data_IF_943194415868
#
_entry.id   IF_943194415868
#
_cell.length_a   1.000
_cell.length_b   1.000
_cell.length_c   1.000
_cell.angle_alpha   90.00
_cell.angle_beta   90.00
_cell.angle_gamma   90.00
#
_symmetry.space_group_name_H-M   'P 1'
#
loop_
_entity.id
_entity.type
_entity.pdbx_description
1 polymer ?
#
# COMPACT_ATOMS: atom_id res chain seq x y z
N UNK A 1 23.52 49.36 28.11
CA UNK A 1 22.37 48.63 28.05
C UNK A 1 23.26 47.10 27.58
N UNK A 2 23.27 46.27 28.82
CA UNK A 2 23.29 44.88 29.01
C UNK A 2 22.44 43.93 28.65
N UNK A 3 22.94 43.21 27.28
CA UNK A 3 22.06 42.21 27.08
C UNK A 3 22.00 41.35 27.74
N UNK A 4 20.73 40.66 28.64
CA UNK A 4 20.20 39.66 29.28
C UNK A 4 20.27 38.37 28.02
N UNK A 5 21.57 37.48 28.86
CA UNK A 5 21.21 35.73 28.22
C UNK A 5 20.17 35.50 28.74
N UNK A 6 18.95 34.98 28.01
CA UNK A 6 18.37 34.16 28.99
C UNK A 6 18.61 32.75 28.18
N UNK A 7 19.13 31.60 29.37
CA UNK A 7 19.65 30.38 29.28
C UNK A 7 18.41 29.72 28.25
N UNK A 8 18.56 28.76 27.49
CA UNK A 8 18.00 27.74 26.80
C UNK A 8 17.74 26.91 28.10
N UNK A 9 16.91 26.66 28.59
CA UNK A 9 16.32 25.46 29.44
C UNK A 9 16.20 24.37 28.26
N UNK A 10 17.29 23.69 28.14
CA UNK A 10 17.19 22.06 27.25
C UNK A 10 16.18 21.71 28.28
N UNK A 11 14.38 21.40 28.12
CA UNK A 11 13.67 20.83 29.09
C UNK A 11 14.42 19.36 28.74
N UNK A 12 14.66 18.75 30.08
CA UNK A 12 13.84 17.50 30.67
C UNK A 12 12.83 16.63 30.23
N UNK A 13 12.14 17.41 29.31
CA UNK A 13 10.78 17.10 28.95
C UNK A 13 10.45 15.79 27.93
N UNK A 14 11.51 16.07 26.67
CA UNK A 14 11.27 15.24 25.68
C UNK A 14 11.70 13.67 26.21
N UNK A 15 12.25 13.30 26.92
CA UNK A 15 12.49 12.20 27.52
C UNK A 15 10.89 11.30 28.41
N UNK A 16 10.08 12.48 28.64
CA UNK A 16 8.46 11.72 29.45
C UNK A 16 7.61 11.33 28.16
N UNK A 17 7.81 11.79 27.25
CA UNK A 17 6.96 11.55 25.51
C UNK A 17 7.39 10.39 24.59
N UNK A 18 8.36 9.41 25.41
CA UNK A 18 8.38 8.11 24.94
C UNK A 18 7.33 6.86 25.60
N UNK A 19 6.84 5.83 24.98
CA UNK A 19 6.34 4.75 25.72
C UNK A 19 7.08 3.99 27.08
N UNK A 20 8.12 4.04 26.78
CA UNK A 20 9.17 2.93 27.08
C UNK A 20 8.76 1.79 27.88
N UNK A 21 8.12 1.08 26.87
CA UNK A 21 7.30 -0.01 26.54
C UNK A 21 6.43 -0.78 27.61
N UNK A 22 5.45 0.79 27.42
CA UNK A 22 3.98 0.79 27.91
C UNK A 22 2.91 1.19 26.69
N UNK A 23 1.98 0.53 26.77
CA UNK A 23 1.06 1.24 25.54
C UNK A 23 0.81 3.15 26.02
N UNK A 24 0.45 3.97 24.95
CA UNK A 24 -0.11 5.04 25.22
C UNK A 24 -1.24 5.12 25.81
N UNK A 25 -1.37 5.55 27.01
CA UNK A 25 -2.75 5.37 27.20
C UNK A 25 -3.68 6.69 26.72
N UNK A 26 -3.30 7.57 26.24
CA UNK A 26 -3.94 8.46 25.12
C UNK A 26 -3.91 8.38 24.16
N UNK A 27 -3.39 7.42 23.73
CA UNK A 27 -3.67 6.42 21.91
C UNK A 27 -5.13 5.48 22.10
N UNK A 28 -5.01 4.98 23.37
CA UNK A 28 -6.18 4.34 23.98
C UNK A 28 -7.47 4.68 23.90
N UNK A 29 -7.61 6.21 24.81
CA UNK A 29 -8.57 7.07 24.81
C UNK A 29 -8.38 7.73 23.60
N UNK A 30 -8.31 7.60 22.62
CA UNK A 30 -8.71 7.98 20.98
C UNK A 30 -9.19 6.82 20.38
N UNK A 31 -8.87 5.40 20.69
CA UNK A 31 -9.63 4.36 20.03
C UNK A 31 -10.50 4.35 20.91
N UNK A 32 -10.84 4.46 22.35
CA UNK A 32 -12.29 4.43 22.81
C UNK A 32 -13.25 5.68 22.24
N UNK A 33 -12.82 6.68 22.21
CA UNK A 33 -13.91 7.80 21.99
C UNK A 33 -14.33 7.30 20.11
N UNK A 34 -13.61 6.89 19.42
CA UNK A 34 -13.58 6.61 18.21
C UNK A 34 -14.51 4.88 17.95
N UNK A 35 -14.24 4.02 18.77
CA UNK A 35 -15.47 2.72 18.84
C UNK A 35 -16.73 3.36 19.47
N UNK A 36 -17.18 4.19 20.35
CA UNK A 36 -18.41 4.65 21.07
C UNK A 36 -19.08 5.56 19.97
N UNK A 37 -18.72 5.96 18.77
CA UNK A 37 -19.07 6.43 17.88
C UNK A 37 -19.22 5.98 16.55
N UNK A 38 -18.84 4.75 16.52
CA UNK A 38 -18.56 3.33 15.20
C UNK A 38 -20.12 2.58 15.67
N UNK A 39 -20.33 1.76 14.57
CA UNK A 39 -21.54 0.75 14.65
C UNK A 39 -20.96 -0.52 15.49
N UNK A 40 -22.13 -1.24 16.37
CA UNK A 40 -21.62 -2.39 17.25
C UNK A 40 -21.07 -3.24 16.47
N UNK A 41 -21.26 -3.18 15.01
CA UNK A 41 -20.31 -4.39 14.10
C UNK A 41 -19.53 -3.98 14.04
N UNK A 42 -18.54 -3.10 14.46
CA UNK A 42 -17.22 -2.63 14.00
C UNK A 42 -16.29 -2.53 15.72
N UNK A 43 -15.02 -3.19 15.65
CA UNK A 43 -14.10 -3.01 16.45
C UNK A 43 -13.05 -2.12 16.38
N UNK A 44 -13.00 -1.08 16.93
CA UNK A 44 -11.62 -0.53 16.55
C UNK A 44 -10.29 -0.64 17.87
N UNK A 45 -9.13 -1.14 16.96
CA UNK A 45 -8.04 -1.69 17.73
C UNK A 45 -7.07 -0.79 17.73
N UNK A 46 -6.20 -0.56 18.62
CA UNK A 46 -4.78 0.58 18.51
C UNK A 46 -3.79 -0.84 18.44
N UNK A 47 -2.71 -0.17 17.43
CA UNK A 47 -1.64 -1.37 16.86
C UNK A 47 -0.29 -0.69 16.79
N UNK A 48 0.37 -0.96 16.24
CA UNK A 48 2.01 0.03 15.86
C UNK A 48 2.72 -0.08 17.27
N UNK A 49 3.37 1.36 17.07
CA UNK A 49 4.15 1.89 17.71
C UNK A 49 3.67 2.01 19.42
N UNK A 50 2.43 3.07 19.05
CA UNK A 50 1.82 3.41 20.52
C UNK A 50 0.95 2.39 21.16
N UNK A 51 0.86 1.01 20.74
CA UNK A 51 0.49 0.30 21.10
C UNK A 51 1.56 -0.69 21.91
N UNK A 52 2.72 -0.91 21.60
CA UNK A 52 3.66 -1.71 21.56
C UNK A 52 4.53 -1.20 22.79
N UNK A 53 4.21 0.12 22.79
CA UNK A 53 5.06 1.34 23.77
C UNK A 53 6.68 1.64 22.94
N UNK A 54 6.97 1.50 22.29
CA UNK A 54 8.32 2.10 21.67
C UNK A 54 8.19 2.99 20.76
N UNK A 55 6.75 3.63 21.02
CA UNK A 55 6.84 5.62 19.95
C UNK A 55 7.48 5.99 20.41
N UNK A 56 7.65 7.26 19.60
CA UNK A 56 8.45 8.51 19.85
C UNK A 56 7.46 9.52 19.95
N UNK A 57 7.97 10.52 20.16
CA UNK A 57 7.39 11.97 20.76
C UNK A 57 5.87 12.20 19.46
N UNK A 58 6.81 11.97 18.08
CA UNK A 58 6.25 12.54 16.72
C UNK A 58 5.76 10.83 16.00
N UNK A 59 5.74 9.73 16.79
CA UNK A 59 4.97 8.57 16.15
C UNK A 59 3.21 9.01 15.76
N UNK A 60 3.05 8.40 15.06
CA UNK A 60 1.95 7.99 14.46
C UNK A 60 0.74 7.09 15.34
N UNK A 61 -0.64 7.20 16.00
CA UNK A 61 -1.61 6.70 16.04
C UNK A 61 -2.23 5.68 14.72
N UNK A 62 -2.09 4.57 15.20
CA UNK A 62 -1.90 3.20 14.05
C UNK A 62 -3.61 2.68 14.84
N UNK A 63 -4.23 3.10 13.77
CA UNK A 63 -6.13 2.03 14.47
C UNK A 63 -6.70 1.36 12.91
N UNK A 64 -6.78 -0.11 13.67
CA UNK A 64 -7.44 -0.51 12.74
C UNK A 64 -8.68 -0.90 13.47
N UNK A 65 -9.83 -0.72 12.18
CA UNK A 65 -11.26 -0.62 12.13
C UNK A 65 -11.52 -1.96 12.02
N UNK A 66 -11.94 -3.14 12.53
CA UNK A 66 -12.45 -4.28 12.28
C UNK A 66 -13.58 -4.16 11.56
N UNK A 67 -14.05 -4.85 10.67
CA UNK A 67 -15.61 -4.47 10.21
C UNK A 67 -16.35 -3.68 9.69
N UNK A 68 -15.12 -2.90 9.56
CA UNK A 68 -15.61 -1.74 8.58
C UNK A 68 -15.20 -1.76 6.88
N UNK A 69 -15.85 -0.91 6.31
CA UNK A 69 -15.80 -0.92 4.72
C UNK A 69 -14.50 -0.16 4.85
N UNK A 70 -13.89 -0.85 3.34
CA UNK A 70 -12.09 -0.11 3.21
C UNK A 70 -12.53 1.67 1.86
N UNK A 71 -13.95 1.78 1.91
CA UNK A 71 -14.27 2.82 1.15
C UNK A 71 -13.43 4.29 1.63
N UNK A 72 -13.53 5.12 0.20
CA UNK A 72 -12.42 6.66 0.73
C UNK A 72 -13.21 7.40 2.02
N UNK A 73 -14.52 7.16 1.46
CA UNK A 73 -15.61 8.15 2.00
C UNK A 73 -15.48 7.76 3.20
N UNK A 74 -15.97 6.65 3.59
CA UNK A 74 -15.70 5.78 5.48
C UNK A 74 -14.39 5.79 5.94
N UNK A 75 -13.49 5.99 5.05
CA UNK A 75 -11.97 5.92 6.25
C UNK A 75 -11.72 7.54 6.15
N UNK A 76 -12.28 8.55 5.43
CA UNK A 76 -12.19 9.71 5.81
C UNK A 76 -12.57 9.94 7.04
N UNK A 77 -14.09 9.36 6.94
CA UNK A 77 -14.73 10.46 8.06
C UNK A 77 -14.27 9.38 9.39
N UNK A 78 -13.71 8.13 9.29
CA UNK A 78 -13.30 7.53 10.72
C UNK A 78 -12.07 8.54 11.09
N UNK A 79 -10.99 9.12 10.16
CA UNK A 79 -9.95 9.92 10.26
C UNK A 79 -10.35 11.34 10.91
N UNK A 80 -10.74 12.12 10.23
CA UNK A 80 -11.58 13.13 10.59
C UNK A 80 -11.85 13.04 12.55
N UNK A 81 -12.41 12.08 12.52
CA UNK A 81 -13.39 11.78 14.32
C UNK A 81 -12.02 11.46 14.77
N UNK A 82 -11.34 10.35 14.47
CA UNK A 82 -9.83 9.81 15.18
C UNK A 82 -9.13 11.60 15.14
N UNK A 83 -9.18 12.29 14.22
CA UNK A 83 -8.20 13.92 14.78
C UNK A 83 -8.84 14.42 15.47
N UNK A 84 -10.21 14.70 15.73
CA UNK A 84 -10.62 15.63 16.59
C UNK A 84 -10.17 14.83 17.92
N UNK A 85 -10.90 13.76 18.23
CA UNK A 85 -10.27 13.41 19.58
C UNK A 85 -8.99 12.96 20.00
N UNK A 86 -8.16 13.41 18.99
CA UNK A 86 -6.61 13.48 19.51
C UNK A 86 -6.33 14.84 19.39
N UNK A 87 -6.74 15.76 19.19
CA UNK A 87 -6.95 16.88 19.56
C UNK A 87 -7.07 17.52 20.65
N UNK A 88 -8.13 16.62 21.75
CA UNK A 88 -8.55 16.84 22.89
C UNK A 88 -7.59 16.58 23.92
N UNK A 89 -6.64 15.45 23.66
CA UNK A 89 -5.82 14.88 24.65
C UNK A 89 -4.01 14.80 23.83
N UNK A 90 -3.66 15.40 22.63
CA UNK A 90 -2.24 15.91 22.65
C UNK A 90 -2.17 17.06 22.16
N UNK A 91 -1.08 17.72 22.09
CA UNK A 91 -0.70 19.23 21.99
C UNK A 91 0.93 19.17 21.71
N UNK A 92 1.37 18.77 20.29
CA UNK A 92 0.45 18.90 19.21
C UNK A 92 -0.24 17.03 19.00
N UNK A 93 -1.34 17.20 18.10
CA UNK A 93 -1.60 16.17 17.75
C UNK A 93 -1.03 15.65 16.59
N UNK A 94 -0.58 13.85 17.25
CA UNK A 94 0.09 12.99 16.26
C UNK A 94 -0.52 12.94 14.96
N UNK A 95 0.21 12.59 13.77
CA UNK A 95 -1.03 11.92 12.86
C UNK A 95 -1.49 10.16 13.12
N UNK A 96 -3.05 10.23 12.28
CA UNK A 96 -3.35 9.15 12.25
C UNK A 96 -3.29 8.33 10.96
N UNK A 97 -3.34 6.99 11.06
CA UNK A 97 -3.49 6.12 10.65
C UNK A 97 -4.64 5.08 10.43
N UNK A 98 -5.48 4.98 9.72
CA UNK A 98 -6.82 4.12 9.99
C UNK A 98 -6.94 3.22 8.99
N UNK A 99 -6.41 1.83 9.53
CA UNK A 99 -6.50 1.04 8.32
C UNK A 99 -8.36 0.08 8.74
N UNK A 100 -8.60 0.24 7.75
CA UNK A 100 -10.26 -0.61 7.71
C UNK A 100 -9.92 -1.92 7.33
N UNK A 101 -10.69 -2.85 8.01
CA UNK A 101 -10.93 -4.18 7.53
C UNK A 101 -11.85 -4.53 8.04
N UNK A 102 -12.31 -5.36 6.52
CA UNK A 102 -13.54 -6.38 6.75
C UNK A 102 -13.15 -7.49 7.38
N UNK A 103 -14.22 -7.98 8.24
CA UNK A 103 -14.65 -9.28 8.84
C UNK A 103 -13.50 -10.14 8.25
N UNK A 104 -13.87 -10.70 6.68
CA UNK A 104 -12.94 -11.76 5.60
C UNK A 104 -11.90 -11.29 5.67
N UNK A 105 -11.20 -10.14 5.02
CA UNK A 105 -9.89 -9.90 5.30
C UNK A 105 -9.03 -9.72 6.54
N UNK A 106 -9.78 -9.37 7.60
CA UNK A 106 -9.07 -9.81 9.07
C UNK A 106 -8.81 -11.43 9.11
N UNK A 107 -10.02 -11.87 8.90
CA UNK A 107 -9.74 -13.50 9.25
C UNK A 107 -9.18 -14.10 8.04
N UNK A 108 -8.93 -13.95 6.61
CA UNK A 108 -8.05 -14.30 6.29
C UNK A 108 -6.35 -14.09 6.44
N UNK A 109 -5.99 -12.75 6.72
CA UNK A 109 -4.60 -12.06 7.15
C UNK A 109 -4.24 -12.65 8.31
N UNK A 110 -5.35 -12.17 9.37
CA UNK A 110 -4.83 -12.67 10.83
C UNK A 110 -4.10 -13.72 11.31
N UNK A 111 -3.78 -15.05 10.31
CA UNK A 111 -2.57 -15.77 10.80
C UNK A 111 -1.50 -15.29 9.85
N UNK A 112 -1.08 -14.79 9.47
CA UNK A 112 0.02 -13.91 8.09
C UNK A 112 0.80 -12.66 9.17
N UNK A 113 1.58 -13.32 9.72
CA UNK A 113 2.40 -11.89 10.21
C UNK A 113 2.73 -10.51 9.40
N UNK A 114 3.26 -11.04 7.91
CA UNK A 114 3.41 -9.85 6.93
C UNK A 114 2.36 -8.71 6.50
N UNK A 115 1.02 -9.48 6.97
CA UNK A 115 0.06 -8.91 7.02
C UNK A 115 -0.32 -7.72 7.71
N UNK A 116 -1.28 -6.74 7.63
CA UNK A 116 -1.42 -5.69 8.56
C UNK A 116 -2.64 -6.45 9.89
N UNK A 117 -3.67 -7.37 9.38
CA UNK A 117 -4.59 -8.06 10.17
C UNK A 117 -3.39 -9.02 10.83
N UNK A 118 -2.39 -9.69 10.64
CA UNK A 118 -1.60 -10.27 11.40
C UNK A 118 -0.84 -9.39 12.49
N UNK A 119 -0.80 -8.34 12.19
CA UNK A 119 0.36 -7.55 13.32
C UNK A 119 -0.88 -6.85 14.16
N UNK A 120 -2.03 -6.82 13.45
CA UNK A 120 -3.43 -6.23 14.49
C UNK A 120 -3.11 -7.18 15.36
N UNK A 121 -3.36 -8.50 15.38
CA UNK A 121 -3.69 -9.94 15.26
C UNK A 121 -2.77 -10.13 16.86
N UNK A 122 -1.38 -9.65 16.43
CA UNK A 122 -0.07 -10.41 17.49
C UNK A 122 -0.21 -9.04 18.10
N UNK A 123 -0.20 -7.99 17.81
CA UNK A 123 -0.14 -6.31 19.18
C UNK A 123 -0.95 -5.69 19.39
N UNK A 124 -2.20 -6.26 18.78
CA UNK A 124 -2.64 -5.09 18.71
C UNK A 124 -3.88 -4.77 20.21
N UNK A 125 -4.26 -4.00 20.39
CA UNK A 125 -4.92 -4.09 21.79
C UNK A 125 -6.23 -3.54 21.84
N UNK A 126 -7.54 -3.91 22.27
CA UNK A 126 -8.68 -3.57 22.45
C UNK A 126 -8.93 -2.18 22.72
N UNK A 127 -9.81 -0.89 23.37
CA UNK A 127 -9.93 -0.25 23.62
C UNK A 127 -10.59 -0.10 25.20
N UNK A 128 -10.36 -1.23 25.55
CA UNK A 128 -9.85 -1.71 26.99
C UNK A 128 -8.50 -1.84 27.28
N UNK A 129 -7.16 -1.91 26.51
CA UNK A 129 -5.96 -2.05 26.53
C UNK A 129 -5.18 -3.47 26.40
N UNK A 130 -6.57 -4.32 26.42
CA UNK A 130 -6.24 -6.40 26.27
C UNK A 130 -6.13 -6.49 25.02
N UNK A 131 -4.79 -7.53 24.67
CA UNK A 131 -4.76 -8.26 23.63
C UNK A 131 -6.09 -9.09 23.01
N UNK A 132 -5.68 -9.03 21.86
CA UNK A 132 -6.78 -9.73 20.85
C UNK A 132 -6.61 -11.52 21.85
N UNK A 133 -7.29 -11.87 20.90
CA UNK A 133 -6.92 -13.49 21.48
C UNK A 133 -6.18 -14.53 20.62
N UNK A 134 -5.04 -14.72 21.14
CA UNK A 134 -3.84 -15.17 20.61
C UNK A 134 -4.06 -16.32 19.41
N UNK A 135 -3.10 -15.84 18.28
CA UNK A 135 -3.44 -16.87 16.65
C UNK A 135 -2.39 -17.08 16.46
N UNK A 136 -1.60 -18.24 16.35
CA UNK A 136 -0.70 -18.79 15.23
C UNK A 136 -0.72 -18.46 14.34
N UNK A 137 0.74 -17.50 14.13
CA UNK A 137 1.18 -17.09 12.69
C UNK A 137 2.05 -18.15 11.84
N UNK A 138 1.28 -19.10 11.44
CA UNK A 138 1.44 -19.98 10.36
C UNK A 138 2.22 -20.28 9.32
N UNK A 139 1.29 -18.92 8.60
CA UNK A 139 1.72 -18.69 7.45
C UNK A 139 2.06 -17.43 6.98
N UNK A 140 3.14 -17.27 5.79
CA UNK A 140 3.62 -15.99 5.84
C UNK A 140 2.74 -15.64 4.32
N UNK A 141 1.95 -16.47 3.36
CA UNK A 141 1.67 -15.68 2.23
C UNK A 141 0.53 -14.96 1.88
N UNK A 142 -0.60 -14.90 3.04
CA UNK A 142 -0.94 -13.21 2.63
C UNK A 142 -1.21 -12.41 2.72
N UNK A 143 0.34 -12.37 3.64
CA UNK A 143 0.81 -10.47 3.60
C UNK A 143 1.84 -10.90 2.85
N UNK A 144 2.65 -12.06 2.23
CA UNK A 144 3.56 -11.98 1.39
C UNK A 144 2.66 -11.46 0.18
N UNK A 145 1.62 -12.33 -0.67
CA UNK A 145 1.08 -11.58 -1.49
C UNK A 145 0.64 -10.10 -1.44
N UNK A 146 -0.41 -10.24 -0.31
CA UNK A 146 -0.69 -8.37 -0.64
C UNK A 146 1.02 -7.62 -0.53
N UNK A 147 1.78 -7.77 -0.03
CA UNK A 147 3.28 -7.06 0.05
C UNK A 147 3.66 -7.07 -1.87
N UNK A 148 3.69 -8.53 -2.38
CA UNK A 148 3.58 -7.99 -3.80
C UNK A 148 3.01 -7.61 -4.57
N UNK A 149 1.75 -7.73 -4.71
CA UNK A 149 0.72 -6.67 -4.96
C UNK A 149 0.53 -5.18 -4.77
N UNK A 150 1.22 -4.83 -3.66
CA UNK A 150 1.37 -3.75 -3.71
C UNK A 150 2.80 -3.01 -3.94
N UNK A 151 3.67 -3.94 -3.88
CA UNK A 151 4.97 -3.86 -4.66
C UNK A 151 5.08 -3.42 -6.08
N UNK A 152 3.65 -4.32 -7.23
CA UNK A 152 3.87 -3.98 -8.45
C UNK A 152 2.74 -2.52 -8.83
N UNK A 153 1.59 -2.31 -8.20
CA UNK A 153 1.28 -1.24 -8.14
C UNK A 153 2.05 -0.23 -8.39
N UNK A 154 3.14 0.28 -7.37
CA UNK A 154 4.27 1.38 -7.28
C UNK A 154 5.06 1.10 -8.11
N UNK A 155 5.15 -0.32 -7.94
CA UNK A 155 6.39 -0.22 -9.49
C UNK A 155 5.62 0.10 -10.79
N UNK A 156 4.63 0.14 -11.42
CA UNK A 156 3.96 0.69 -12.27
C UNK A 156 3.70 2.16 -12.55
N UNK A 157 3.34 2.51 -10.99
CA UNK A 157 2.85 4.16 -11.24
C UNK A 157 4.64 4.71 -10.84
N UNK A 158 5.79 4.26 -10.67
CA UNK A 158 6.71 4.84 -10.93
C UNK A 158 7.16 4.66 -12.37
N UNK A 159 7.25 3.81 -12.82
CA UNK A 159 7.31 3.89 -14.34
C UNK A 159 6.41 4.73 -15.33
N UNK A 160 5.20 4.98 -15.00
CA UNK A 160 4.16 5.95 -15.65
C UNK A 160 4.79 7.00 -14.92
N UNK A 161 5.03 7.81 -13.81
CA UNK A 161 5.65 9.19 -13.18
C UNK A 161 6.83 9.20 -14.56
N UNK A 162 7.37 8.26 -14.50
CA UNK A 162 8.68 8.44 -15.01
C UNK A 162 8.35 8.66 -16.35
N UNK A 163 8.05 8.15 -17.45
CA UNK A 163 6.84 8.73 -18.83
C UNK A 163 6.37 9.77 -18.70
N UNK A 164 5.58 10.24 -17.64
CA UNK A 164 5.15 11.58 -17.74
C UNK A 164 6.32 12.81 -17.34
N UNK A 165 7.70 12.34 -17.02
CA UNK A 165 8.45 13.68 -16.62
C UNK A 165 8.30 14.08 -14.77
N UNK A 166 7.34 13.29 -14.65
CA UNK A 166 6.72 13.70 -12.83
C UNK A 166 7.84 12.85 -11.85
N UNK A 167 9.17 13.46 -11.80
CA UNK A 167 10.35 12.52 -11.27
C UNK A 167 10.10 12.36 -9.60
N UNK A 168 9.85 13.93 -9.07
CA UNK A 168 9.76 13.24 -7.82
C UNK A 168 8.29 12.22 -7.62
N UNK A 169 7.46 12.25 -8.31
CA UNK A 169 6.23 11.04 -8.12
C UNK A 169 7.09 9.69 -8.33
N UNK A 170 7.86 9.69 -9.11
CA UNK A 170 8.68 8.25 -9.64
C UNK A 170 9.65 7.54 -8.39
N UNK A 171 10.73 8.91 -8.19
CA UNK A 171 11.02 8.54 -7.17
C UNK A 171 10.63 7.47 -5.91
N UNK A 172 9.53 8.68 -5.78
CA UNK A 172 8.71 7.68 -4.19
C UNK A 172 8.19 6.72 -4.27
N UNK A 173 7.02 6.57 -5.67
CA UNK A 173 6.89 5.65 -6.10
C UNK A 173 7.92 4.39 -5.76
N UNK A 174 9.27 4.70 -6.65
CA UNK A 174 10.02 3.80 -6.62
C UNK A 174 10.56 2.75 -4.94
N UNK A 175 10.73 4.30 -4.48
CA UNK A 175 11.17 3.56 -2.80
C UNK A 175 10.22 2.58 -2.50
N UNK A 176 9.04 3.16 -2.59
CA UNK A 176 7.59 2.23 -1.90
C UNK A 176 7.63 1.17 -2.41
N UNK A 177 7.81 0.51 -3.65
CA UNK A 177 8.16 -0.87 -4.11
C UNK A 177 9.19 -1.50 -4.11
N UNK A 178 10.15 -1.11 -3.82
CA UNK A 178 11.44 -1.52 -3.39
C UNK A 178 11.05 -1.97 -1.96
N UNK A 179 10.63 -0.58 -0.62
CA UNK A 179 10.20 -1.14 0.29
C UNK A 179 9.05 -2.51 0.48
N UNK A 180 8.05 -2.46 -0.43
CA UNK A 180 7.26 -3.73 -0.11
C UNK A 180 8.06 -4.62 -0.78
N UNK A 181 8.57 -4.75 -1.32
CA UNK A 181 9.52 -6.34 -1.94
C UNK A 181 10.62 -6.65 -1.29
N UNK A 182 11.14 -5.67 -0.48
CA UNK A 182 12.09 -6.28 1.11
C UNK A 182 11.15 -6.87 2.11
N UNK A 183 9.98 -6.33 2.55
CA UNK A 183 9.30 -6.41 3.01
C UNK A 183 8.31 -7.78 3.14
N UNK A 184 8.03 -8.31 1.34
CA UNK A 184 7.92 -9.33 0.93
C UNK A 184 9.13 -10.74 1.18
N UNK A 185 9.95 -10.34 1.00
CA UNK A 185 10.71 -11.03 1.48
C UNK A 185 11.81 -11.65 3.02
N UNK A 186 11.60 -10.56 3.39
CA UNK A 186 11.59 -10.63 4.82
C UNK A 186 10.25 -11.73 5.22
N UNK A 187 9.36 -11.43 4.68
CA UNK A 187 7.87 -12.28 5.44
C UNK A 187 8.51 -13.90 4.96
N UNK A 188 8.69 -14.05 3.83
CA UNK A 188 9.24 -15.15 3.19
C UNK A 188 10.16 -16.21 4.08
N UNK A 189 10.95 -15.17 4.49
CA UNK A 189 12.19 -15.60 5.68
C UNK A 189 11.55 -16.17 6.96
N UNK A 190 10.30 -15.54 7.16
CA UNK A 190 9.72 -15.75 8.70
C UNK A 190 10.61 -14.58 9.68
N UNK A 191 10.98 -13.94 8.73
CA UNK A 191 11.62 -12.42 9.63
C UNK A 191 10.45 -11.64 9.90
N UNK A 192 10.17 -11.13 11.29
CA UNK A 192 9.28 -10.19 11.48
C UNK A 192 10.59 -8.43 11.42
N UNK A 193 9.42 -7.75 11.27
CA UNK A 193 9.63 -6.69 10.84
C UNK A 193 8.82 -5.28 11.15
N UNK A 194 8.86 -3.83 11.84
CA UNK A 194 7.98 -3.28 12.51
C UNK A 194 7.37 -2.29 10.97
N UNK A 195 6.08 -1.68 11.07
CA UNK A 195 5.68 -0.90 10.45
C UNK A 195 6.02 -0.06 9.96
N UNK A 196 7.53 0.86 10.01
CA UNK A 196 8.27 1.81 9.88
C UNK A 196 8.70 1.92 8.62
N UNK A 197 8.79 3.02 8.15
CA UNK A 197 9.21 3.25 6.41
C UNK A 197 10.94 3.27 6.27
N UNK A 198 11.75 2.09 6.85
CA UNK A 198 12.87 2.36 6.97
C UNK A 198 13.59 1.51 5.93
N UNK A 199 13.64 1.22 5.01
CA UNK A 199 14.80 0.41 3.91
C UNK A 199 15.90 0.25 4.15
N UNK A 200 16.32 0.96 5.02
CA UNK A 200 17.81 0.85 4.89
C UNK A 200 18.01 -0.52 6.43
N UNK A 201 17.07 -0.35 7.32
CA UNK A 201 16.89 -1.50 8.43
C UNK A 201 16.27 -2.57 7.80
N UNK A 202 15.42 -2.39 6.67
CA UNK A 202 14.85 -4.03 6.08
C UNK A 202 15.77 -4.58 5.12
N UNK A 203 17.18 -4.10 4.54
CA UNK A 203 17.61 -4.54 3.96
C UNK A 203 18.66 -4.78 4.97
N UNK A 204 19.30 -4.34 5.83
CA UNK A 204 20.25 -4.87 7.00
C UNK A 204 19.59 -6.08 7.27
N UNK A 205 17.77 -6.71 7.66
CA UNK A 205 17.37 -7.95 7.98
C UNK A 205 17.74 -8.80 7.24
N UNK A 206 17.38 -8.71 5.20
CA UNK A 206 17.74 -9.34 5.07
C UNK A 206 18.61 -10.52 5.33
N UNK A 207 18.63 -12.16 4.68
CA UNK A 207 19.96 -12.85 4.70
C UNK A 207 20.71 -12.63 4.43
N UNK A 208 22.13 -12.84 4.74
CA UNK A 208 23.53 -12.12 4.30
C UNK A 208 23.56 -12.00 2.73
N UNK A 209 23.05 -13.02 1.75
CA UNK A 209 23.37 -13.34 0.73
C UNK A 209 22.46 -12.60 -0.31
N UNK A 210 20.88 -12.34 0.00
CA UNK A 210 20.29 -11.42 -0.38
C UNK A 210 20.57 -9.90 0.00
N UNK A 211 21.04 -9.64 0.99
CA UNK A 211 21.77 -8.10 1.70
C UNK A 211 23.20 -7.99 0.45
N UNK A 212 23.73 -8.93 0.27
CA UNK A 212 25.43 -8.21 -0.16
C UNK A 212 24.51 -8.22 -1.92
N UNK A 213 23.72 -8.96 -2.40
CA UNK A 213 23.15 -8.85 -3.52
C UNK A 213 22.83 -7.63 -3.66
N UNK A 214 21.46 -7.07 -2.64
CA UNK A 214 20.90 -5.56 -2.28
C UNK A 214 22.15 -4.69 -2.52
N UNK A 215 22.96 -4.63 -1.53
CA UNK A 215 24.00 -3.73 -1.38
C UNK A 215 24.59 -3.32 -2.63
N UNK A 216 24.93 -4.62 -3.99
CA UNK A 216 25.61 -4.45 -5.16
C UNK A 216 24.99 -3.62 -6.00
N UNK A 217 23.20 -3.58 -6.06
CA UNK A 217 22.66 -2.85 -6.76
C UNK A 217 21.84 -1.74 -6.95
N UNK A 218 21.58 -1.11 -5.44
CA UNK A 218 21.80 -0.27 -5.02
C UNK A 218 22.46 -0.06 -3.53
N UNK A 219 23.17 1.27 -3.42
CA UNK A 219 24.14 1.31 -2.48
C UNK A 219 23.21 2.25 -1.19
N UNK A 220 23.97 1.64 0.05
CA UNK A 220 23.41 2.32 1.21
C UNK A 220 23.13 3.90 1.33
N UNK A 221 24.32 4.66 0.84
CA UNK A 221 23.79 6.28 0.60
C UNK A 221 22.91 6.53 -0.64
N UNK A 222 22.53 5.92 -1.55
CA UNK A 222 21.45 5.96 -2.51
C UNK A 222 20.17 5.80 -1.86
N UNK A 223 19.87 4.33 -0.82
CA UNK A 223 18.65 4.25 -0.28
C UNK A 223 18.69 5.19 0.98
N UNK A 224 19.46 5.59 1.52
CA UNK A 224 19.26 6.76 2.39
C UNK A 224 18.56 7.65 2.25
N UNK A 225 19.20 8.43 0.86
CA UNK A 225 18.91 9.86 0.32
C UNK A 225 17.26 9.67 -0.80
N UNK A 226 17.11 8.03 -0.80
CA UNK A 226 15.35 7.88 -0.94
C UNK A 226 14.48 8.35 0.14
N UNK A 227 14.67 7.61 0.85
CA UNK A 227 14.39 7.76 2.47
C UNK A 227 13.68 9.28 2.68
N UNK A 228 15.51 10.25 2.94
CA UNK A 228 15.59 11.35 2.83
C UNK A 228 14.56 11.81 2.17
N UNK A 229 14.35 11.66 0.82
CA UNK A 229 13.57 12.75 -0.11
C UNK A 229 12.56 12.16 -0.16
N UNK A 230 11.84 11.63 0.59
CA UNK A 230 10.29 10.90 0.74
C UNK A 230 9.63 11.70 1.56
N UNK A 231 10.56 12.05 3.10
CA UNK A 231 9.80 12.09 4.32
C UNK A 231 9.44 13.98 4.07
N UNK A 232 10.44 14.91 3.17
CA UNK A 232 9.96 16.58 2.85
C UNK A 232 8.74 16.60 1.56
N UNK A 233 9.17 15.70 0.54
CA UNK A 233 8.27 15.94 -1.01
C UNK A 233 7.10 15.85 -1.20
N UNK A 234 6.31 15.26 -0.33
CA UNK A 234 4.93 15.23 -0.31
C UNK A 234 4.04 16.06 0.73
N UNK A 235 5.02 16.69 1.27
CA UNK A 235 4.42 17.91 2.49
C UNK A 235 5.40 19.04 2.72
N UNK A 236 6.35 18.96 2.34
CA UNK A 236 6.98 20.22 1.94
C UNK A 236 6.92 20.71 0.56
N UNK A 237 6.42 22.16 0.64
CA UNK A 237 6.70 22.68 -0.92
C UNK A 237 8.14 23.27 -1.33
N UNK A 238 9.07 22.89 -0.49
CA UNK A 238 10.27 22.80 -0.64
C UNK A 238 10.92 21.63 -1.31
N UNK A 239 10.75 21.02 -2.40
CA UNK A 239 11.25 20.17 -3.17
C UNK A 239 12.84 20.53 -3.45
N UNK A 240 13.62 19.62 -2.28
CA UNK A 240 14.48 19.38 -2.48
C UNK A 240 15.08 18.84 -3.81
N UNK A 241 15.81 19.06 -4.91
CA UNK A 241 15.70 18.53 -5.84
C UNK A 241 16.87 17.38 -5.55
N UNK A 242 16.16 15.84 -6.02
CA UNK A 242 16.53 14.77 -6.35
C UNK A 242 18.35 15.03 -6.68
N UNK A 243 19.73 15.07 -6.23
CA UNK A 243 20.52 15.20 -6.85
C UNK A 243 21.80 14.57 -7.14
N UNK A 244 21.06 13.18 -6.72
CA UNK A 244 22.83 11.99 -6.73
C UNK A 244 22.35 11.51 -8.35
N UNK A 245 21.45 10.91 -8.30
CA UNK A 245 21.42 9.93 -10.18
C UNK A 245 20.45 10.20 -10.49
N UNK A 246 20.37 10.33 -11.77
CA UNK A 246 19.21 10.46 -13.00
C UNK A 246 17.92 9.39 -12.21
N UNK A 247 16.33 10.12 -12.09
CA UNK A 247 15.23 9.54 -12.15
C UNK A 247 14.99 8.04 -12.48
N UNK A 248 15.27 7.94 -13.40
CA UNK A 248 15.14 6.95 -14.47
C UNK A 248 16.33 6.14 -14.34
N UNK A 249 17.72 5.99 -13.96
CA UNK A 249 18.13 5.08 -13.41
C UNK A 249 18.36 4.34 -12.38
N UNK A 250 17.29 5.22 -11.36
CA UNK A 250 16.66 4.57 -10.12
C UNK A 250 15.54 4.18 -10.02
N UNK A 251 14.48 4.51 -11.23
CA UNK A 251 13.52 3.65 -11.47
C UNK A 251 13.76 2.47 -12.01
N UNK A 252 14.55 2.07 -12.66
CA UNK A 252 15.03 1.53 -13.40
C UNK A 252 15.73 0.24 -12.47
N UNK A 253 16.57 0.97 -11.51
CA UNK A 253 17.02 -0.05 -10.19
C UNK A 253 15.93 -0.65 -9.56
N UNK A 254 15.34 0.14 -9.27
CA UNK A 254 13.98 -0.40 -8.70
C UNK A 254 13.50 -1.40 -9.09
N UNK A 255 13.17 -1.53 -10.38
CA UNK A 255 12.69 -2.41 -11.15
C UNK A 255 13.33 -3.68 -10.92
N UNK A 256 14.30 -3.69 -11.42
CA UNK A 256 15.60 -4.69 -11.59
C UNK A 256 15.11 -5.43 -9.86
N UNK A 257 15.74 -4.86 -8.82
CA UNK A 257 15.58 -5.14 -7.40
C UNK A 257 13.91 -5.46 -7.03
N UNK A 258 13.12 -4.72 -7.77
CA UNK A 258 11.42 -5.74 -7.22
C UNK A 258 10.92 -6.77 -8.04
N UNK A 259 11.74 -6.92 -9.23
CA UNK A 259 11.79 -8.33 -10.08
C UNK A 259 12.29 -9.17 -9.31
N UNK A 260 13.70 -9.27 -8.90
CA UNK A 260 14.33 -10.60 -9.17
C UNK A 260 13.90 -10.91 -7.11
N UNK A 261 13.39 -9.83 -6.50
CA UNK A 261 12.81 -9.93 -5.10
C UNK A 261 11.92 -10.97 -5.06
N UNK A 262 11.04 -10.71 -6.19
CA UNK A 262 10.00 -11.25 -6.19
C UNK A 262 9.79 -12.76 -6.64
N UNK A 263 11.02 -12.59 -7.52
CA UNK A 263 11.16 -14.45 -8.17
C UNK A 263 11.97 -14.98 -6.56
N UNK A 264 12.34 -14.53 -6.13
CA UNK A 264 13.41 -15.31 -5.09
C UNK A 264 12.21 -15.33 -3.89
N UNK A 265 11.10 -14.54 -3.81
CA UNK A 265 10.04 -14.99 -2.34
C UNK A 265 8.96 -15.99 -3.20
N UNK A 266 8.53 -15.99 -4.51
CA UNK A 266 7.68 -16.59 -5.09
C UNK A 266 8.55 -18.00 -5.15
N UNK A 267 9.96 -18.35 -4.97
CA UNK A 267 10.97 -19.53 -5.32
C UNK A 267 10.81 -20.11 -3.97
N UNK A 268 10.89 -19.31 -3.44
CA UNK A 268 11.03 -19.54 -1.11
C UNK A 268 9.86 -20.61 -1.00
N UNK A 269 9.01 -20.08 -1.24
CA UNK A 269 7.48 -20.19 -0.79
C UNK A 269 6.54 -21.55 -1.95
N UNK A 270 7.46 -21.68 -2.75
CA UNK A 270 6.72 -22.58 -3.89
C UNK A 270 5.35 -22.26 -4.94
N UNK A 271 5.61 -20.81 -4.95
CA UNK A 271 4.78 -20.13 -5.50
C UNK A 271 4.90 -19.98 -6.82
N UNK A 272 4.37 -19.09 -7.49
CA UNK A 272 3.99 -18.97 -8.96
C UNK A 272 3.54 -17.26 -9.32
N UNK A 273 4.14 -16.58 -9.98
CA UNK A 273 3.05 -15.14 -10.56
C UNK A 273 1.70 -15.30 -10.28
N UNK A 274 1.23 -16.44 -10.78
CA UNK A 274 0.08 -16.54 -10.55
C UNK A 274 -0.76 -16.59 -9.83
N UNK A 275 -0.10 -17.19 -8.75
CA UNK A 275 -0.59 -17.56 -6.70
C UNK A 275 -0.72 -16.13 -6.97
N UNK A 276 -0.19 -14.78 -7.35
CA UNK A 276 -0.38 -13.61 -6.53
C UNK A 276 -1.19 -13.31 -6.97
N UNK A 277 -1.91 -13.38 -8.18
CA UNK A 277 -3.20 -12.28 -8.33
C UNK A 277 -3.18 -10.83 -8.88
N UNK A 278 -1.72 -10.44 -9.37
CA UNK A 278 -1.28 -9.09 -9.25
C UNK A 278 -2.28 -8.59 -10.40
N UNK A 279 -2.47 -7.07 -10.13
CA UNK A 279 -3.57 -6.76 -10.79
C UNK A 279 -3.54 -6.64 -12.36
N UNK A 280 -2.18 -6.72 -12.58
CA UNK A 280 -1.51 -5.64 -13.85
C UNK A 280 -0.40 -7.31 -14.70
N UNK A 281 -1.08 -7.39 -15.74
CA UNK A 281 -0.49 -8.64 -16.15
C UNK A 281 0.33 -8.18 -17.42
N UNK A 282 1.71 -8.77 -17.92
CA UNK A 282 2.19 -8.63 -19.20
C UNK A 282 2.34 -10.24 -19.65
N UNK A 283 3.43 -10.37 -18.60
CA UNK A 283 4.02 -12.13 -18.75
C UNK A 283 4.10 -12.99 -17.02
N UNK A 284 3.96 -14.17 -17.54
CA UNK A 284 3.85 -15.05 -16.12
C UNK A 284 5.60 -14.45 -15.80
N UNK A 285 5.78 -13.50 -15.79
CA UNK A 285 7.23 -13.04 -15.19
C UNK A 285 6.62 -12.24 -13.78
N UNK A 286 8.02 -12.28 -13.19
CA UNK A 286 7.48 -11.86 -11.70
C UNK A 286 7.23 -10.18 -11.74
N UNK A 287 5.91 -10.12 -10.62
CA UNK A 287 5.42 -8.72 -10.54
C UNK A 287 4.45 -8.77 -11.92
N UNK A 288 3.88 -9.41 -12.36
CA UNK A 288 3.11 -9.78 -13.62
C UNK A 288 4.22 -9.33 -14.92
N UNK A 289 5.25 -9.37 -15.30
CA UNK A 289 6.11 -9.01 -16.26
C UNK A 289 6.62 -7.65 -16.45
N UNK A 290 6.27 -6.83 -15.04
CA UNK A 290 6.67 -5.25 -14.82
C UNK A 290 8.52 -5.35 -15.27
N UNK A 291 8.96 -6.22 -14.24
CA UNK A 291 10.61 -6.60 -14.46
C UNK A 291 10.90 -6.06 -16.15
N UNK A 292 10.44 -6.60 -17.22
CA UNK A 292 11.00 -7.01 -18.48
C UNK A 292 10.56 -4.93 -19.11
N UNK A 293 10.16 -4.13 -18.70
CA UNK A 293 9.65 -3.30 -19.58
C UNK A 293 10.32 -1.82 -19.58
N UNK A 294 11.06 -1.39 -20.40
CA UNK A 294 12.24 -0.13 -20.47
C UNK A 294 11.44 0.95 -19.28
N UNK A 295 12.09 1.38 -18.72
CA UNK A 295 12.19 2.30 -17.62
C UNK A 295 11.87 3.63 -18.48
N UNK A 296 12.63 4.19 -19.58
CA UNK A 296 12.34 5.38 -20.29
C UNK A 296 11.65 4.12 -21.75
N UNK A 297 10.08 4.14 -21.52
CA UNK A 297 9.63 3.19 -22.49
C UNK A 297 7.81 3.02 -21.38
N UNK A 298 7.56 3.28 -20.68
CA UNK A 298 6.35 2.81 -20.11
C UNK A 298 5.70 4.25 -19.99
N UNK A 299 5.82 5.08 -21.37
CA UNK A 299 4.77 6.03 -21.56
C UNK A 299 3.38 5.21 -22.07
N UNK A 300 2.84 4.85 -21.47
CA UNK A 300 1.73 3.92 -21.40
C UNK A 300 1.63 2.36 -22.76
N UNK A 301 2.19 1.49 -22.24
CA UNK A 301 2.03 0.45 -22.89
C UNK A 301 0.82 0.08 -23.97
N UNK A 302 -0.59 1.16 -23.81
CA UNK A 302 -1.47 0.80 -24.63
C UNK A 302 -0.70 2.27 -25.46
N UNK A 303 -0.60 1.65 -26.89
CA UNK A 303 -0.64 2.10 -28.04
C UNK A 303 -2.09 3.75 -28.25
N UNK A 304 -1.42 5.14 -28.45
CA UNK A 304 -2.23 6.13 -28.65
C UNK A 304 -4.24 5.40 -28.72
N UNK A 305 -4.09 4.63 -29.99
CA UNK A 305 -5.56 3.77 -30.02
C UNK A 305 -5.99 2.99 -28.78
N UNK A 306 -5.77 2.45 -27.87
CA UNK A 306 -5.56 1.86 -26.91
C UNK A 306 -6.06 2.67 -25.44
N UNK A 307 -5.09 3.83 -25.43
CA UNK A 307 -5.89 4.50 -24.31
C UNK A 307 -7.13 5.84 -24.48
N UNK A 308 -7.16 5.84 -26.08
CA UNK A 308 -8.38 6.04 -26.80
C UNK A 308 -9.36 4.99 -26.31
N UNK A 309 -9.28 4.00 -26.29
CA UNK A 309 -10.42 3.17 -26.08
C UNK A 309 -10.54 3.02 -24.75
N UNK A 310 -9.87 3.04 -23.81
CA UNK A 310 -9.76 3.16 -22.03
C UNK A 310 -10.63 4.23 -21.89
N UNK A 311 -10.30 5.06 -22.30
CA UNK A 311 -10.91 7.02 -22.39
C UNK A 311 -12.25 6.45 -22.87
N UNK A 312 -12.34 6.06 -23.92
CA UNK A 312 -13.33 5.86 -24.46
C UNK A 312 -15.21 5.33 -23.46
N UNK A 313 -14.05 4.43 -22.94
CA UNK A 313 -14.79 3.36 -21.84
C UNK A 313 -15.65 4.17 -20.47
N UNK A 314 -14.44 4.37 -20.01
CA UNK A 314 -15.08 5.35 -18.98
C UNK A 314 -15.65 6.41 -19.26
N UNK A 315 -15.37 7.57 -20.09
CA UNK A 315 -16.41 8.48 -20.80
C UNK A 315 -17.94 8.37 -21.03
N UNK A 316 -17.65 7.24 -21.51
CA UNK A 316 -19.36 6.58 -22.22
C UNK A 316 -20.31 6.12 -21.53
N UNK A 317 -19.66 4.98 -20.97
CA UNK A 317 -19.99 3.96 -19.47
C UNK A 317 -19.71 4.18 -18.52
N UNK A 318 -19.18 5.29 -17.59
CA UNK A 318 -19.09 6.21 -16.37
C UNK A 318 -20.43 5.98 -15.49
N UNK A 319 -21.34 6.38 -16.16
CA UNK A 319 -22.84 6.51 -15.89
C UNK A 319 -23.19 5.09 -15.86
N UNK A 320 -23.24 4.56 -16.78
CA UNK A 320 -23.84 3.28 -17.14
C UNK A 320 -23.54 1.95 -16.74
N UNK A 321 -22.50 1.76 -16.18
CA UNK A 321 -22.34 0.61 -15.27
C UNK A 321 -21.48 0.98 -14.45
N UNK A 322 -21.33 -0.07 -13.02
CA UNK A 322 -20.73 -0.30 -12.50
C UNK A 322 -19.33 -0.06 -12.43
N UNK A 323 -18.01 1.16 -11.07
CA UNK A 323 -17.19 0.77 -11.47
C UNK A 323 -16.51 -0.22 -11.20
N UNK A 324 -16.61 -1.15 -10.60
CA UNK A 324 -16.02 -2.42 -10.65
C UNK A 324 -16.09 -3.63 -11.60
N UNK A 325 -16.94 -3.08 -12.34
CA UNK A 325 -17.61 -3.60 -14.12
C UNK A 325 -16.43 -3.45 -14.82
N UNK A 326 -16.26 -1.72 -14.86
CA UNK A 326 -15.52 -0.87 -15.86
C UNK A 326 -13.60 -1.12 -15.58
N UNK A 327 -13.57 -0.86 -14.09
CA UNK A 327 -12.34 -1.82 -13.82
C UNK A 327 -11.79 -3.02 -14.44
N UNK A 328 -13.23 -3.86 -14.20
CA UNK A 328 -12.47 -5.18 -15.16
C UNK A 328 -12.51 -5.74 -16.30
N UNK A 329 -13.28 -4.56 -17.10
CA UNK A 329 -13.20 -4.64 -18.80
C UNK A 329 -11.87 -4.40 -18.86
N UNK A 330 -11.41 -2.85 -17.80
CA UNK A 330 -9.97 -2.30 -18.54
C UNK A 330 -8.39 -3.48 -18.00
N UNK A 331 -8.94 -3.86 -16.93
CA UNK A 331 -7.71 -5.24 -16.61
C UNK A 331 -8.10 -5.89 -17.65
N UNK A 332 -8.84 -6.71 -17.93
CA UNK A 332 -9.09 -7.60 -19.33
C UNK A 332 -8.32 -6.56 -20.73
N UNK A 333 -9.23 -5.81 -20.97
CA UNK A 333 -8.09 -5.06 -22.02
C UNK A 333 -7.04 -4.95 -22.29
N UNK A 334 -5.95 -4.27 -20.62
CA UNK A 334 -4.74 -4.71 -20.32
C UNK A 334 -3.77 -5.70 -20.51
N UNK A 335 -4.50 -6.84 -20.17
CA UNK A 335 -4.05 -8.24 -19.91
C UNK A 335 -3.86 -8.82 -21.44
N UNK A 336 -5.12 -8.38 -22.49
CA UNK A 336 -5.46 -9.43 -23.31
C UNK A 336 -5.75 -8.38 -24.58
N UNK A 337 -5.10 -7.18 -24.63
CA UNK A 337 -5.28 -5.93 -25.63
C UNK A 337 -6.95 -5.79 -25.83
N UNK A 338 -6.91 -4.59 -26.60
CA UNK A 338 -8.30 -4.36 -26.64
C UNK A 338 -8.73 -4.99 -27.72
N UNK A 339 -10.62 -5.09 -28.00
CA UNK A 339 -10.71 -5.97 -29.42
C UNK A 339 -10.94 -4.81 -30.78
N UNK A 340 -10.59 -5.24 -31.83
CA UNK A 340 -10.54 -4.69 -32.72
C UNK A 340 -12.06 -4.05 -33.14
N UNK A 341 -13.21 -4.46 -32.52
CA UNK A 341 -14.33 -3.73 -32.74
C UNK A 341 -15.00 -2.92 -31.36
N UNK A 342 -14.20 -2.62 -30.51
CA UNK A 342 -14.34 -1.69 -29.69
C UNK A 342 -15.42 -0.76 -29.34
N UNK A 343 -15.44 -0.19 -30.54
CA UNK A 343 -16.42 1.04 -30.83
C UNK A 343 -17.91 0.78 -30.68
N UNK A 344 -18.20 -0.41 -32.00
CA UNK A 344 -19.56 -1.25 -31.47
C UNK A 344 -19.39 -2.24 -30.28
N UNK A 345 -18.91 -2.64 -29.66
CA UNK A 345 -19.16 -2.81 -28.68
C UNK A 345 -19.54 -2.33 -27.14
N UNK A 346 -18.77 -0.95 -27.16
CA UNK A 346 -19.22 0.01 -26.26
C UNK A 346 -20.50 1.08 -26.70
N UNK A 347 -21.11 0.99 -27.88
CA UNK A 347 -21.97 1.13 -28.63
C UNK A 347 -23.46 0.43 -28.18
N UNK A 348 -23.03 -0.90 -28.43
CA UNK A 348 -24.02 -1.84 -27.83
C UNK A 348 -24.55 -2.30 -26.34
N UNK A 349 -23.26 -1.42 -25.33
CA UNK A 349 -23.43 -2.12 -24.22
C UNK A 349 -24.44 -0.13 -23.37
N UNK A 350 -23.62 0.92 -24.10
CA UNK A 350 -24.75 1.91 -24.18
C UNK A 350 -26.42 1.83 -24.03
N UNK A 351 -26.71 0.94 -25.24
CA UNK A 351 -28.01 0.44 -25.79
C UNK A 351 -28.60 -0.58 -24.82
N UNK A 352 -27.60 -1.31 -24.13
CA UNK A 352 -28.05 -2.74 -23.36
C UNK A 352 -27.16 -2.79 -22.82
N UNK A 353 -27.00 -2.16 -21.35
CA UNK A 353 -26.05 -2.34 -20.52
C UNK A 353 -26.08 -3.67 -19.60
N UNK A 354 -26.49 -4.89 -19.52
CA UNK A 354 -26.56 -5.99 -19.13
C UNK A 354 -25.86 -6.44 -19.90
N UNK A 355 -25.25 -6.39 -21.20
CA UNK A 355 -24.30 -6.83 -22.31
C UNK A 355 -22.85 -6.52 -21.68
N UNK A 356 -22.94 -5.58 -20.90
CA UNK A 356 -21.26 -4.93 -20.52
C UNK A 356 -20.19 -6.19 -21.15
N UNK A 357 -20.29 -7.51 -20.80
CA UNK A 357 -19.33 -8.61 -20.89
C UNK A 357 -18.99 -8.57 -22.19
N UNK A 358 -19.91 -8.74 -23.30
CA UNK A 358 -19.27 -8.67 -24.32
C UNK A 358 -18.14 -8.14 -24.82
N UNK A 359 -17.87 -6.73 -23.75
CA UNK A 359 -16.70 -5.97 -23.58
C UNK A 359 -15.80 -7.04 -23.54
N UNK A 360 -15.25 -7.90 -22.43
CA UNK A 360 -14.27 -9.17 -22.30
C UNK A 360 -14.36 -9.16 -23.39
N UNK A 361 -12.96 -10.35 -23.66
CA UNK A 361 -12.64 -11.65 -24.48
C UNK A 361 -12.89 -12.25 -24.18
N UNK A 362 -13.42 -13.43 -25.45
CA UNK A 362 -14.58 -14.34 -25.85
C UNK A 362 -13.80 -15.65 -24.71
N UNK A 363 -13.22 -15.78 -24.24
CA UNK A 363 -12.70 -16.65 -22.71
C UNK A 363 -12.79 -16.54 -21.76
N UNK A 364 -13.51 -15.44 -21.51
CA UNK A 364 -13.87 -15.16 -19.91
C UNK A 364 -15.16 -15.13 -19.64
N UNK A 365 -16.11 -15.80 -20.58
CA UNK A 365 -17.44 -15.99 -21.21
C UNK A 365 -17.40 -17.41 -19.89
N UNK A 366 -16.72 -17.48 -19.00
CA UNK A 366 -16.91 -18.80 -17.86
C UNK A 366 -18.77 -18.67 -17.84
N UNK A 367 -19.64 -19.68 -18.16
CA UNK A 367 -21.26 -19.76 -18.72
C UNK A 367 -21.94 -19.59 -16.61
N UNK A 368 -20.99 -19.30 -16.08
CA UNK A 368 -21.92 -18.82 -14.56
C UNK A 368 -23.02 -17.94 -14.93
N UNK A 369 -24.15 -18.59 -15.64
CA UNK A 369 -25.50 -17.77 -15.22
C UNK A 369 -25.44 -17.82 -13.78
N UNK A 370 -25.17 -16.78 -13.05
CA UNK A 370 -25.96 -16.24 -11.79
C UNK A 370 -26.54 -15.09 -11.82
N UNK A 371 -27.53 -15.07 -13.16
CA UNK A 371 -28.76 -14.17 -13.11
C UNK A 371 -29.59 -13.54 -12.07
N UNK A 372 -29.30 -12.71 -11.23
CA UNK A 372 -30.46 -12.29 -10.78
C UNK A 372 -30.17 -10.25 -10.94
N UNK A 373 -31.20 -10.01 -12.03
CA UNK A 373 -31.16 -7.90 -11.82
C UNK A 373 -31.53 -7.68 -10.58
N UNK A 374 -31.02 -6.78 -10.81
CA UNK A 374 -31.10 -5.37 -9.17
C UNK A 374 -33.02 -5.02 -9.22
N UNK A 375 -32.98 -5.13 -7.99
CA UNK A 375 -34.52 -4.79 -7.99
C UNK A 375 -34.86 -4.00 -7.81
N UNK A 376 -36.00 -3.40 -8.71
CA UNK A 376 -36.13 -1.66 -9.46
C UNK A 376 -37.11 -0.87 -8.03
#
# INVERSE_FOLDING_TARGET
>A
MAAVERPLQTSDTAEAESGLGQPDPRALAVARALQDQLPDTQQVVLFGSRATGIWKPHSDIDLAVLGAPSDLQTVGEMGELARIEADAVYSPSPSIQITPLSWPEFEEGRSSYPHVAGQVQLWGLTTTGDHLSPMPQGSPWPGVQRLLQVSQRHLEAALAHTGDNRMHFSLFHALSAMETAVKASLGAHRICFDHHHDLNGFVADLPDDLQLWMDSKISHSQRKALVDFRNPSLYDRIAERWTLDPPEEIVATAQQVCGELAKHVLGCLGKTPRDVKYDYWLSDGSLGGLESVPALGYRSLLTEPEQMAIGALHVMLGDVLPLADLSRIECAWRQRGIPDDVAARIGAVMAKPAAWRTLLPDELDDGSETDQPPAQ
#
